data_IF_641516892208
#
_entry.id   IF_641516892208
#
_cell.length_a   1.000
_cell.length_b   1.000
_cell.length_c   1.000
_cell.angle_alpha   90.00
_cell.angle_beta   90.00
_cell.angle_gamma   90.00
#
_symmetry.space_group_name_H-M   'P 1'
#
loop_
_entity.id
_entity.type
_entity.pdbx_description
1 polymer ?
#
# COMPACT_ATOMS: atom_id res chain seq x y z
N UNK A 1 13.50 2.43 13.83
CA UNK A 1 14.95 1.73 13.50
C UNK A 1 14.25 0.68 12.53
N UNK A 2 15.34 -0.39 11.49
CA UNK A 2 14.25 -0.97 10.95
C UNK A 2 13.85 -2.12 12.10
N UNK A 3 14.02 -2.50 12.65
CA UNK A 3 12.91 -3.34 13.73
C UNK A 3 11.75 -3.06 13.55
N UNK A 4 11.16 -1.88 14.19
CA UNK A 4 9.75 -0.84 14.02
C UNK A 4 9.11 -1.03 12.50
N UNK A 5 10.21 -1.03 11.31
CA UNK A 5 9.30 -1.22 9.53
C UNK A 5 8.65 -2.70 9.85
N UNK A 6 9.66 -3.68 9.94
CA UNK A 6 9.13 -5.10 9.90
C UNK A 6 7.74 -5.22 10.39
N UNK A 7 6.83 -4.71 11.15
CA UNK A 7 5.67 -5.37 11.54
C UNK A 7 4.48 -4.53 10.02
N UNK A 8 4.93 -3.65 9.45
CA UNK A 8 4.22 -2.96 8.56
C UNK A 8 4.60 -3.34 7.27
N UNK A 9 5.97 -3.73 7.24
CA UNK A 9 6.29 -4.57 5.71
C UNK A 9 5.61 -5.48 5.91
N UNK A 10 5.42 -6.41 6.79
CA UNK A 10 4.43 -7.13 6.95
C UNK A 10 3.39 -7.10 6.72
N UNK A 11 2.45 -5.96 6.95
CA UNK A 11 0.88 -5.46 6.66
C UNK A 11 0.72 -5.51 5.76
N UNK A 12 1.90 -4.75 4.82
CA UNK A 12 1.85 -4.79 3.55
C UNK A 12 1.30 -5.89 2.39
N UNK A 13 2.52 -6.54 2.80
CA UNK A 13 2.74 -8.25 2.46
C UNK A 13 1.82 -8.75 2.49
N UNK A 14 0.87 -9.22 3.59
CA UNK A 14 -0.30 -9.99 3.79
C UNK A 14 -1.02 -9.56 3.16
N UNK A 15 -1.36 -7.83 3.61
CA UNK A 15 -2.59 -7.01 3.08
C UNK A 15 -2.93 -7.38 1.45
N UNK A 16 -1.66 -7.18 0.81
CA UNK A 16 -1.67 -7.24 -0.72
C UNK A 16 -2.31 -8.78 -1.18
N UNK A 17 -1.22 -9.51 -0.86
CA UNK A 17 -1.52 -11.08 -1.02
C UNK A 17 -3.01 -11.63 -0.75
N UNK A 18 -3.71 -10.89 0.36
CA UNK A 18 -4.84 -11.48 0.79
C UNK A 18 -5.71 -10.69 0.09
N UNK A 19 -5.76 -9.71 -0.45
CA UNK A 19 -6.57 -8.66 -1.55
C UNK A 19 -6.43 -9.59 -3.04
N UNK A 20 -5.28 -9.87 -3.61
CA UNK A 20 -5.03 -10.78 -4.34
C UNK A 20 -5.39 -12.08 -4.50
N UNK A 21 -5.21 -12.93 -3.63
CA UNK A 21 -6.43 -14.20 -3.14
C UNK A 21 -7.48 -13.89 -3.55
N UNK A 22 -8.04 -13.23 -3.22
CA UNK A 22 -10.05 -12.71 -3.04
C UNK A 22 -10.41 -12.40 -4.65
N UNK A 23 -9.23 -11.71 -5.42
CA UNK A 23 -9.55 -11.40 -6.57
C UNK A 23 -9.18 -12.73 -7.43
N UNK A 24 -8.58 -13.17 -7.18
CA UNK A 24 -7.89 -14.51 -8.17
C UNK A 24 -9.42 -15.84 -7.56
N UNK A 25 -10.16 -15.70 -6.55
CA UNK A 25 -11.10 -16.46 -5.99
C UNK A 25 -12.27 -15.74 -6.80
N UNK A 26 -12.11 -14.93 -7.68
CA UNK A 26 -13.21 -14.57 -8.10
C UNK A 26 -14.04 -13.40 -7.74
N UNK A 27 -13.97 -12.50 -6.72
CA UNK A 27 -14.82 -11.37 -6.07
C UNK A 27 -13.93 -10.17 -6.54
N UNK A 28 -13.02 -10.08 -7.45
CA UNK A 28 -13.16 -9.13 -8.34
C UNK A 28 -14.14 -8.96 -9.32
N UNK A 29 -15.12 -9.80 -9.84
CA UNK A 29 -15.92 -9.52 -10.51
C UNK A 29 -17.45 -8.94 -9.96
N UNK A 30 -17.54 -9.48 -8.90
CA UNK A 30 -18.36 -9.01 -7.40
C UNK A 30 -17.77 -7.21 -7.75
N UNK A 31 -16.69 -7.16 -7.49
CA UNK A 31 -16.54 -5.90 -7.76
C UNK A 31 -16.80 -4.66 -8.97
N UNK A 32 -16.56 -5.70 -9.80
CA UNK A 32 -16.89 -4.99 -11.00
C UNK A 32 -18.38 -4.72 -11.27
N UNK A 33 -19.78 -6.12 -10.70
CA UNK A 33 -21.03 -5.71 -10.80
C UNK A 33 -21.10 -5.01 -9.98
N UNK A 34 -21.05 -4.13 -8.61
CA UNK A 34 -21.37 -3.45 -7.75
C UNK A 34 -20.36 -1.96 -7.86
N UNK A 35 -21.00 -1.37 -8.49
CA UNK A 35 -20.27 0.28 -8.61
C UNK A 35 -20.15 1.17 -7.05
N UNK A 36 -21.60 0.62 -6.43
CA UNK A 36 -20.91 1.21 -5.14
C UNK A 36 -19.84 0.69 -4.19
N UNK A 37 -19.69 -0.13 -4.25
CA UNK A 37 -18.48 -0.74 -3.59
C UNK A 37 -17.12 -0.01 -4.08
N UNK A 38 -17.06 0.19 -5.43
CA UNK A 38 -15.95 1.16 -5.44
C UNK A 38 -15.79 2.22 -5.58
N UNK A 39 -16.75 2.73 -5.24
CA UNK A 39 -16.88 4.27 -5.04
C UNK A 39 -16.98 4.44 -2.83
N UNK A 40 -17.50 3.68 -2.28
CA UNK A 40 -17.31 3.51 -1.25
C UNK A 40 -15.68 3.23 -1.05
N UNK A 41 -14.56 2.05 -1.62
CA UNK A 41 -13.24 2.24 -1.45
C UNK A 41 -12.53 3.57 -2.15
N UNK A 42 -13.03 3.79 -3.34
CA UNK A 42 -12.56 5.18 -3.19
C UNK A 42 -12.66 6.45 -2.52
N UNK A 43 -13.83 6.50 -1.80
CA UNK A 43 -13.85 7.87 -1.23
C UNK A 43 -13.21 7.33 0.36
N UNK A 44 -13.65 6.30 0.87
CA UNK A 44 -12.49 5.81 2.39
C UNK A 44 -10.85 5.81 1.95
N UNK A 45 -10.30 5.80 0.81
CA UNK A 45 -9.00 5.75 0.60
C UNK A 45 -8.65 7.11 0.53
N UNK A 46 -9.65 8.06 -0.08
CA UNK A 46 -9.36 9.18 -0.10
C UNK A 46 -9.13 9.98 1.09
N UNK A 47 -10.08 9.57 2.08
CA UNK A 47 -10.24 10.54 3.34
C UNK A 47 -8.79 9.88 3.68
N UNK A 48 -8.47 8.51 3.76
CA UNK A 48 -7.08 8.12 4.71
C UNK A 48 -5.96 8.59 4.19
N UNK A 49 -5.81 8.62 2.57
CA UNK A 49 -4.60 9.70 1.88
C UNK A 49 -4.60 10.96 2.78
N UNK A 50 -5.80 11.94 2.76
CA UNK A 50 -5.83 13.09 2.78
C UNK A 50 -5.14 12.77 4.77
N UNK A 51 -5.73 12.35 5.13
CA UNK A 51 -5.38 12.19 6.81
C UNK A 51 -3.74 11.86 6.89
N UNK A 52 -3.54 10.79 6.09
CA UNK A 52 -2.14 10.98 6.04
C UNK A 52 -1.23 11.78 5.77
N UNK A 53 -1.42 12.64 4.34
CA UNK A 53 -0.83 13.53 4.00
C UNK A 53 -0.72 14.71 5.08
N UNK A 54 -1.63 14.93 5.54
CA UNK A 54 -1.65 16.04 6.80
C UNK A 54 -1.11 15.56 7.67
N UNK A 55 -1.28 14.32 8.48
CA UNK A 55 -0.71 13.83 9.68
C UNK A 55 1.59 13.95 8.74
N UNK A 56 1.83 13.79 8.22
CA UNK A 56 3.20 13.84 7.74
C UNK A 56 3.74 15.83 7.38
N UNK A 57 2.46 16.17 7.15
CA UNK A 57 2.88 17.50 6.74
C UNK A 57 3.27 18.21 8.28
N UNK A 58 2.49 17.73 9.03
CA UNK A 58 2.66 18.97 10.51
C UNK A 58 3.97 17.87 10.90
N UNK A 59 4.57 16.58 10.85
CA UNK A 59 5.25 16.37 11.39
C UNK A 59 6.60 16.74 11.23
N UNK A 60 6.95 17.53 12.52
CA UNK A 60 8.71 18.20 12.64
C UNK A 60 9.49 17.41 13.18
N UNK A 61 9.52 16.03 13.91
CA UNK A 61 10.73 15.08 14.53
C UNK A 61 10.28 13.89 14.13
N UNK A 62 11.44 13.22 13.30
CA UNK A 62 11.65 11.75 13.96
C UNK A 62 11.32 11.20 15.11
N UNK A 63 11.44 11.88 16.40
CA UNK A 63 11.53 11.96 17.42
C UNK A 63 10.72 11.83 18.66
N UNK A 64 9.00 12.57 17.90
CA UNK A 64 8.55 12.71 18.52
C UNK A 64 7.59 11.54 18.81
N UNK A 65 8.27 10.15 18.96
CA UNK A 65 7.45 9.12 18.96
C UNK A 65 7.13 8.86 20.01
N UNK A 66 6.73 9.59 21.04
CA UNK A 66 5.59 9.63 22.36
C UNK A 66 4.09 10.13 21.95
N UNK A 67 3.87 11.13 20.98
CA UNK A 67 2.62 11.45 20.49
C UNK A 67 1.74 11.25 19.41
N UNK A 68 2.33 10.46 17.98
CA UNK A 68 1.47 10.14 17.36
C UNK A 68 1.50 8.87 17.71
N UNK A 69 0.46 8.23 17.50
CA UNK A 69 0.00 6.76 17.20
C UNK A 69 1.08 6.09 16.05
N UNK A 70 1.82 4.95 16.00
CA UNK A 70 2.67 4.40 15.40
C UNK A 70 1.37 3.62 14.99
N UNK A 71 1.81 3.45 13.23
CA UNK A 71 1.16 2.59 12.39
C UNK A 71 1.02 1.17 12.97
N UNK A 72 0.46 0.24 12.88
CA UNK A 72 0.48 -1.87 13.41
C UNK A 72 0.64 -2.08 11.75
N UNK A 73 0.58 -3.24 12.25
CA UNK A 73 0.49 -4.18 11.33
C UNK A 73 -0.94 -4.42 11.07
N UNK A 74 -1.91 -4.17 11.70
CA UNK A 74 -3.57 -4.17 11.44
C UNK A 74 -3.60 -3.12 10.80
N UNK A 75 -3.11 -2.08 11.17
CA UNK A 75 -3.49 -0.31 10.32
C UNK A 75 -3.28 -0.88 8.63
N UNK A 76 -1.76 -1.66 8.60
CA UNK A 76 -1.07 -1.34 7.10
C UNK A 76 -2.04 -2.26 6.25
N UNK A 77 -2.13 -3.68 7.18
CA UNK A 77 -2.82 -4.66 6.89
C UNK A 77 -4.56 -4.40 6.39
N UNK A 78 -5.27 -3.83 6.95
CA UNK A 78 -6.69 -3.28 6.55
C UNK A 78 -6.62 -2.38 5.53
N UNK A 79 -5.58 -1.29 5.48
CA UNK A 79 -5.25 -0.16 4.23
C UNK A 79 -5.02 -0.61 3.11
N UNK A 80 -4.28 -2.03 3.17
CA UNK A 80 -4.08 -2.66 1.76
C UNK A 80 -5.56 -3.08 1.23
N UNK A 81 -6.39 -3.69 2.16
CA UNK A 81 -7.74 -4.26 1.50
C UNK A 81 -8.10 -2.64 0.99
N UNK A 82 -8.53 -1.21 1.58
CA UNK A 82 -9.30 -0.48 0.63
C UNK A 82 -8.40 0.31 -0.48
N UNK A 83 -7.07 -0.01 -0.19
CA UNK A 83 -6.64 0.36 -1.32
C UNK A 83 -6.50 -0.08 -2.59
N UNK A 84 -7.13 1.66 -3.42
CA UNK A 84 -7.49 0.90 -4.61
C UNK A 84 -6.83 0.63 -5.62
N UNK A 85 -5.33 0.82 -5.39
CA UNK A 85 -4.13 0.17 -6.42
C UNK A 85 -4.36 -1.42 -6.16
N UNK A 86 -4.09 -1.47 -5.21
CA UNK A 86 -4.19 -3.06 -4.44
C UNK A 86 -5.19 -3.62 -5.55
N UNK A 87 -6.38 -3.63 -4.95
CA UNK A 87 -7.38 -3.97 -5.67
C UNK A 87 -7.15 -4.02 -6.88
N UNK A 88 -7.35 -2.88 -7.68
CA UNK A 88 -7.08 -2.61 -9.30
C UNK A 88 -6.28 -3.49 -10.17
N UNK A 89 -4.29 -3.08 -9.47
CA UNK A 89 -3.71 -4.28 -9.46
C UNK A 89 -4.34 -5.98 -9.68
N UNK A 90 -4.68 -6.01 -8.44
CA UNK A 90 -5.03 -7.44 -8.03
C UNK A 90 -5.93 -8.39 -9.28
N UNK A 91 -7.03 -7.24 -9.86
CA UNK A 91 -7.88 -7.67 -10.66
C UNK A 91 -8.02 -7.69 -12.18
N UNK A 92 -6.87 -6.47 -12.35
CA UNK A 92 -5.95 -6.55 -13.55
C UNK A 92 -5.43 -7.77 -13.53
N UNK A 93 -4.70 -8.02 -13.08
CA UNK A 93 -3.43 -9.33 -13.00
C UNK A 93 -4.63 -10.65 -13.26
N UNK A 94 -5.63 -11.10 -12.38
CA UNK A 94 -6.75 -12.26 -12.52
C UNK A 94 -7.22 -11.68 -13.80
N UNK A 95 -7.70 -10.84 -14.55
CA UNK A 95 -8.43 -10.64 -15.40
C UNK A 95 -7.33 -11.46 -16.83
N UNK A 96 -5.93 -10.69 -16.58
CA UNK A 96 -5.00 -11.21 -17.70
C UNK A 96 -5.01 -12.23 -17.70
N UNK A 97 -3.98 -13.15 -17.12
CA UNK A 97 -3.50 -13.95 -16.76
C UNK A 97 -4.15 -15.23 -16.26
N UNK A 98 -5.62 -15.24 -15.44
CA UNK A 98 -6.11 -16.32 -15.63
C UNK A 98 -7.05 -16.57 -17.28
N UNK A 99 -6.15 -17.67 -18.06
CA UNK A 99 -6.41 -17.68 -19.45
C UNK A 99 -6.90 -18.92 -20.31
N UNK A 100 -7.08 -19.87 -18.88
CA UNK A 100 -7.00 -21.62 -18.73
C UNK A 100 -6.23 -22.15 -20.12
N UNK A 101 -4.71 -21.85 -20.07
CA UNK A 101 -4.03 -22.09 -20.82
C UNK A 101 -3.53 -23.02 -20.20
N UNK A 102 -3.31 -23.44 -18.79
CA UNK A 102 -3.15 -24.36 -17.73
C UNK A 102 -4.35 -24.44 -16.86
N UNK A 103 -4.35 -25.88 -16.27
CA UNK A 103 -5.19 -25.65 -14.45
C UNK A 103 -5.60 -24.69 -14.13
N UNK A 104 -6.71 -24.52 -13.17
CA UNK A 104 -6.63 -22.91 -12.88
C UNK A 104 -6.17 -22.99 -11.31
N UNK A 105 -5.57 -23.75 -11.14
CA UNK A 105 -4.60 -24.35 -9.66
C UNK A 105 -3.25 -23.59 -10.17
N UNK A 106 -3.00 -23.92 -11.53
CA UNK A 106 -1.51 -23.66 -11.81
C UNK A 106 -1.63 -22.34 -12.28
N UNK A 107 -2.37 -21.91 -12.56
CA UNK A 107 -2.37 -20.35 -13.23
C UNK A 107 -1.89 -19.17 -11.96
N UNK A 108 -3.20 -19.82 -11.34
CA UNK A 108 -3.11 -18.86 -9.66
C UNK A 108 -2.12 -18.83 -8.78
N UNK A 109 -1.46 -20.26 -8.73
CA UNK A 109 -0.23 -20.46 -8.11
C UNK A 109 1.19 -19.88 -8.77
N UNK A 110 1.10 -19.78 -10.19
CA UNK A 110 1.85 -18.92 -10.77
C UNK A 110 2.21 -17.75 -9.90
N UNK A 111 0.76 -17.05 -10.83
CA UNK A 111 0.50 -15.47 -10.29
C UNK A 111 0.82 -15.24 -9.01
N UNK A 112 0.16 -16.26 -7.74
CA UNK A 112 0.62 -15.99 -6.67
C UNK A 112 2.45 -15.77 -6.19
N UNK A 113 2.94 -16.77 -6.88
CA UNK A 113 4.38 -16.89 -6.41
C UNK A 113 4.71 -15.81 -7.29
N UNK A 114 4.39 -15.12 -8.79
CA UNK A 114 4.76 -13.86 -9.09
C UNK A 114 4.59 -12.89 -8.30
N UNK A 115 3.86 -12.88 -7.92
CA UNK A 115 3.48 -11.08 -6.54
C UNK A 115 4.17 -11.64 -5.37
N UNK A 116 4.58 -12.84 -4.84
CA UNK A 116 5.36 -13.17 -3.66
C UNK A 116 6.78 -12.58 -3.84
N UNK A 117 7.35 -12.97 -4.88
CA UNK A 117 8.83 -12.51 -5.32
C UNK A 117 8.64 -10.77 -5.44
N UNK A 118 7.65 -10.50 -6.15
CA UNK A 118 7.73 -8.76 -6.52
C UNK A 118 7.83 -8.32 -5.31
N UNK A 119 5.98 -7.96 -4.41
CA UNK A 119 6.15 -7.75 -3.21
C UNK A 119 7.47 -7.67 -2.22
N UNK A 120 8.05 -9.17 -1.83
CA UNK A 120 9.05 -9.26 -0.89
C UNK A 120 10.34 -8.16 -1.59
N UNK A 121 10.55 -8.40 -2.75
CA UNK A 121 11.51 -7.44 -3.76
C UNK A 121 11.49 -5.90 -3.71
N UNK A 122 10.28 -5.68 -3.50
CA UNK A 122 9.68 -4.34 -3.48
C UNK A 122 10.18 -4.33 -2.48
N UNK A 123 9.69 -4.77 -1.10
CA UNK A 123 9.52 -3.84 0.44
C UNK A 123 10.87 -4.32 0.69
N UNK A 124 11.59 -5.04 0.21
CA UNK A 124 13.26 -5.17 0.44
C UNK A 124 13.85 -3.54 0.48
N UNK A 125 13.74 -3.33 -1.05
CA UNK A 125 14.10 -1.99 -1.72
C UNK A 125 13.80 -1.15 -1.24
N UNK A 126 12.75 -1.20 -0.37
CA UNK A 126 11.90 0.63 0.02
C UNK A 126 12.52 0.35 1.42
N UNK A 127 12.73 -0.45 1.72
CA UNK A 127 13.19 -0.69 3.29
C UNK A 127 14.87 -0.22 3.35
N UNK A 128 15.73 -0.55 2.34
CA UNK A 128 16.85 -0.04 2.04
C UNK A 128 16.93 1.51 1.82
N UNK A 129 16.32 1.69 1.01
CA UNK A 129 15.81 3.26 0.90
C UNK A 129 15.94 4.36 1.54
N UNK A 130 14.59 3.52 2.40
CA UNK A 130 14.27 4.38 3.99
C UNK A 130 15.25 4.16 4.76
N UNK A 131 16.17 3.30 4.97
CA UNK A 131 17.42 3.30 5.74
C UNK A 131 18.40 4.53 5.29
N UNK A 132 18.89 4.18 4.40
CA UNK A 132 19.73 5.12 3.68
C UNK A 132 19.01 6.85 3.79
N UNK A 133 18.13 6.83 3.36
CA UNK A 133 17.50 8.51 3.68
C UNK A 133 17.16 8.56 5.21
N UNK A 134 17.49 7.94 6.47
CA UNK A 134 17.63 8.65 7.30
C UNK A 134 18.86 8.71 7.98
N UNK A 135 20.05 8.65 7.30
CA UNK A 135 21.55 8.89 7.46
C UNK A 135 21.53 10.15 7.09
N UNK A 136 20.49 10.61 6.11
CA UNK A 136 20.83 12.00 5.50
C UNK A 136 19.81 13.29 6.04
N UNK A 137 18.97 12.64 6.67
CA UNK A 137 17.78 13.36 7.30
C UNK A 137 18.16 13.88 8.83
N UNK A 138 19.41 14.27 9.50
CA UNK A 138 19.89 14.16 10.36
C UNK A 138 19.48 15.67 11.02
N UNK A 139 18.96 16.51 10.22
CA UNK A 139 18.84 18.12 10.54
C UNK A 139 17.05 18.39 10.71
N UNK A 140 16.72 19.02 11.70
CA UNK A 140 15.29 19.17 11.92
C UNK A 140 14.53 19.71 10.69
N UNK A 141 15.51 20.69 10.22
CA UNK A 141 15.21 21.41 8.54
C UNK A 141 14.68 20.50 7.83
N UNK A 142 15.86 19.32 7.59
CA UNK A 142 15.68 18.89 6.43
C UNK A 142 14.45 17.75 6.51
N UNK A 143 14.28 17.85 7.32
CA UNK A 143 12.69 16.22 7.97
C UNK A 143 11.79 17.33 7.52
N UNK A 144 11.87 18.67 8.14
CA UNK A 144 10.05 19.08 7.85
C UNK A 144 10.45 19.59 6.60
N UNK A 145 11.61 19.73 5.54
CA UNK A 145 11.26 20.40 4.25
C UNK A 145 10.81 18.64 3.51
N UNK A 146 11.21 17.68 3.93
CA UNK A 146 11.57 16.27 3.03
C UNK A 146 9.90 15.68 3.47
N UNK A 147 9.42 16.05 5.02
CA UNK A 147 8.21 15.72 5.26
C UNK A 147 6.69 16.79 4.47
N UNK A 148 7.05 17.56 4.12
CA UNK A 148 6.05 18.69 3.24
C UNK A 148 6.49 18.37 1.94
N UNK A 149 7.23 17.81 1.61
CA UNK A 149 7.50 17.25 -0.22
C UNK A 149 6.98 16.00 -0.10
N UNK A 150 7.28 15.31 0.41
CA UNK A 150 5.95 14.24 0.74
C UNK A 150 4.41 14.21 0.82
N UNK A 151 4.27 14.92 1.33
CA UNK A 151 2.99 15.20 1.80
C UNK A 151 2.61 15.77 0.78
N UNK A 152 2.95 16.66 0.21
CA UNK A 152 1.93 17.31 -0.94
C UNK A 152 2.49 16.31 -1.96
N UNK A 153 2.92 15.27 -2.56
CA UNK A 153 3.34 14.53 -3.32
C UNK A 153 2.39 13.33 -2.84
N UNK A 154 2.10 12.81 -2.21
CA UNK A 154 0.80 11.96 -1.43
C UNK A 154 -0.41 12.55 -1.52
N UNK A 155 -0.45 13.87 -1.65
CA UNK A 155 -1.81 14.85 -1.90
C UNK A 155 -2.05 14.76 -3.32
N UNK A 156 -1.27 14.71 -4.20
CA UNK A 156 -0.93 14.64 -5.52
C UNK A 156 -1.66 13.43 -6.26
N UNK A 157 -1.54 12.28 -5.29
CA UNK A 157 -1.71 10.86 -5.85
C UNK A 157 -3.32 11.01 -5.57
N UNK A 158 -3.56 11.56 -4.94
CA UNK A 158 -5.50 11.80 -4.72
C UNK A 158 -6.04 12.11 -5.93
N UNK A 159 -5.39 12.94 -6.95
CA UNK A 159 -5.83 13.85 -8.02
C UNK A 159 -6.33 12.82 -8.99
N UNK A 160 -4.55 11.35 -9.25
CA UNK A 160 -5.17 10.20 -10.00
C UNK A 160 -6.34 8.93 -9.85
N UNK A 161 -6.68 9.35 -8.46
CA UNK A 161 -7.64 8.61 -7.61
C UNK A 161 -9.25 9.23 -7.85
N UNK A 162 -9.20 10.61 -8.38
CA UNK A 162 -10.40 11.06 -8.56
C UNK A 162 -10.88 11.04 -10.42
N UNK A 163 -9.87 11.30 -11.03
CA UNK A 163 -10.01 11.36 -12.17
C UNK A 163 -10.20 9.59 -12.70
#
# INVERSE_FOLDING_TARGET
GFRKTIPLIMGVFFGFLSVLTLCLLGIGEIYKSFPAIALIIKIVAVCFLTYLSYKIFISSNFSDENKTRQFSFKDIYFFQIINPKAVTVSMSSSAIFIQNKFTYEIEFLLIFLCFVISTSTSAIIWAAIGHSFRNYLNDTRKIIIFNRIMAVLLMSCIFFIIL
#
